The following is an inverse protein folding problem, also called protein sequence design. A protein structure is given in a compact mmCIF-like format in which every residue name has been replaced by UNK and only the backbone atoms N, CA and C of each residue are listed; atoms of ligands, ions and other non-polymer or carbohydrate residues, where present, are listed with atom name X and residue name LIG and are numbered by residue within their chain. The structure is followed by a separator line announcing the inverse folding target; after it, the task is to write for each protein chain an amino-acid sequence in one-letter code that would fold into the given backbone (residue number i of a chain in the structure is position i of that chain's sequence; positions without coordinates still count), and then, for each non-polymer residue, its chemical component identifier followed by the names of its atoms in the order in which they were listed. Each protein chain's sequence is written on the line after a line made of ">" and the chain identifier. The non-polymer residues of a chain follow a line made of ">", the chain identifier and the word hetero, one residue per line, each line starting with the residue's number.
data_IF_215302136143
#
_entry.id   IF_215302136143
#
_cell.length_a   1.000
_cell.length_b   1.000
_cell.length_c   1.000
_cell.angle_alpha   90.00
_cell.angle_beta   90.00
_cell.angle_gamma   90.00
#
_symmetry.space_group_name_H-M   'P 1'
#
loop_
_entity.id
_entity.type
_entity.pdbx_description
1 polymer ?
#
# COMPACT_ATOMS: atom_id res chain seq x y z
N UNK A 1 -37.41 20.92 27.48
CA UNK A 1 -36.63 22.33 27.78
C UNK A 1 -35.35 21.89 28.74
N UNK A 2 -34.42 21.33 27.81
CA UNK A 2 -33.17 20.63 28.44
C UNK A 2 -32.20 21.35 27.19
N UNK A 3 -31.67 22.99 27.80
CA UNK A 3 -30.33 23.55 26.89
C UNK A 3 -29.54 22.78 26.69
N UNK A 4 -29.25 23.68 25.28
CA UNK A 4 -28.02 23.65 24.46
C UNK A 4 -26.40 23.61 25.17
N UNK A 5 -25.84 22.31 25.73
CA UNK A 5 -24.47 22.82 26.56
C UNK A 5 -23.08 23.13 24.96
N UNK A 6 -22.73 23.92 25.24
CA UNK A 6 -21.77 24.51 23.63
C UNK A 6 -21.05 23.97 23.50
N UNK A 7 -21.05 24.24 22.01
CA UNK A 7 -19.99 23.81 21.53
C UNK A 7 -18.87 24.71 21.68
N UNK A 8 -17.44 23.86 22.72
CA UNK A 8 -16.54 24.67 22.96
C UNK A 8 -14.93 23.68 22.41
N UNK A 9 -14.69 24.60 21.85
CA UNK A 9 -13.12 24.89 21.70
C UNK A 9 -12.28 23.68 20.67
N UNK A 10 -12.66 23.78 19.46
CA UNK A 10 -11.74 23.35 18.26
C UNK A 10 -10.24 23.78 18.21
N UNK A 11 -9.38 23.60 19.46
CA UNK A 11 -8.14 23.70 19.34
C UNK A 11 -7.59 23.70 18.38
N UNK A 12 -7.54 25.56 17.85
CA UNK A 12 -6.65 25.61 16.79
C UNK A 12 -5.47 25.54 17.31
N UNK A 13 -4.31 23.99 16.25
CA UNK A 13 -3.66 23.82 16.64
C UNK A 13 -2.49 24.17 15.69
N UNK A 14 -1.60 25.42 16.21
CA UNK A 14 -1.05 26.13 15.60
C UNK A 14 -0.19 26.01 14.78
N UNK A 15 0.17 26.89 13.39
CA UNK A 15 0.83 26.43 12.05
C UNK A 15 2.07 25.81 12.78
N UNK A 16 2.18 24.77 12.54
CA UNK A 16 3.68 24.25 12.93
C UNK A 16 4.74 24.70 12.03
N UNK A 17 5.51 25.51 12.70
CA UNK A 17 6.35 26.40 11.92
C UNK A 17 7.38 26.03 11.38
N UNK A 18 7.86 24.71 12.13
CA UNK A 18 8.93 24.20 11.05
C UNK A 18 8.54 23.78 9.89
N UNK A 19 7.28 23.55 9.29
CA UNK A 19 6.89 23.18 8.17
C UNK A 19 7.34 24.55 6.83
N UNK A 20 6.80 25.60 8.01
CA UNK A 20 7.15 26.96 6.65
C UNK A 20 8.72 27.37 6.41
N UNK A 21 9.16 27.01 7.47
CA UNK A 21 10.86 27.03 7.45
C UNK A 21 11.52 26.39 6.34
N UNK A 22 10.82 24.81 6.59
CA UNK A 22 10.99 23.66 5.77
C UNK A 22 11.16 24.14 4.16
N UNK A 23 10.20 24.49 3.93
CA UNK A 23 9.11 25.38 2.61
C UNK A 23 10.32 25.78 2.19
N UNK A 24 10.28 26.81 2.80
CA UNK A 24 11.94 28.16 2.59
C UNK A 24 12.98 27.74 2.18
N UNK A 25 13.57 26.99 3.02
CA UNK A 25 14.68 25.96 2.39
C UNK A 25 14.71 25.55 1.32
N UNK A 26 13.68 24.23 1.05
CA UNK A 26 13.36 24.13 -0.21
C UNK A 26 13.51 24.90 -1.45
N UNK A 27 12.78 25.97 -1.30
CA UNK A 27 12.76 27.39 -2.02
C UNK A 27 14.13 27.72 -2.29
N UNK A 28 14.59 28.03 -1.37
CA UNK A 28 16.22 28.74 -1.36
C UNK A 28 17.41 27.89 -2.11
N UNK A 29 17.23 26.62 -1.61
CA UNK A 29 18.11 25.59 -2.43
C UNK A 29 17.71 25.54 -4.23
N UNK A 30 16.18 25.48 -4.54
CA UNK A 30 15.80 25.56 -5.29
C UNK A 30 16.19 26.91 -6.21
N UNK A 31 15.80 27.81 -5.76
CA UNK A 31 16.41 29.50 -6.28
C UNK A 31 17.92 29.80 -6.63
N UNK A 32 18.43 28.87 -5.24
CA UNK A 32 19.82 29.41 -5.96
C UNK A 32 20.28 27.75 -7.09
N UNK A 33 20.17 26.33 -7.24
CA UNK A 33 20.34 26.27 -8.03
C UNK A 33 19.92 26.42 -9.54
N UNK A 34 19.02 27.20 -9.40
CA UNK A 34 18.22 28.07 -11.14
C UNK A 34 19.11 29.11 -11.28
N UNK A 35 19.37 29.94 -10.88
CA UNK A 35 20.06 31.18 -10.28
C UNK A 35 21.94 30.47 -10.95
N UNK A 36 22.21 29.10 -10.07
CA UNK A 36 23.38 28.82 -10.54
C UNK A 36 24.34 29.27 -11.42
N UNK A 37 23.90 29.23 -13.00
CA UNK A 37 24.67 29.80 -14.37
C UNK A 37 24.91 31.32 -14.36
N UNK A 38 24.17 32.02 -13.47
CA UNK A 38 24.09 33.89 -13.42
C UNK A 38 25.28 33.89 -12.75
N UNK A 39 26.16 33.48 -11.64
CA UNK A 39 27.00 33.51 -10.43
C UNK A 39 26.81 33.81 -9.38
N UNK A 40 27.70 33.91 -8.21
CA UNK A 40 27.22 33.75 -6.36
C UNK A 40 26.26 34.77 -6.27
N UNK A 41 26.37 36.23 -7.20
CA UNK A 41 25.19 37.03 -6.78
C UNK A 41 23.65 36.97 -7.13
N UNK A 42 23.53 36.11 -8.22
CA UNK A 42 22.53 35.87 -8.66
C UNK A 42 21.55 34.37 -8.03
N UNK A 43 22.71 33.53 -7.44
CA UNK A 43 22.30 32.35 -6.42
C UNK A 43 21.95 32.91 -4.91
N UNK A 44 22.80 34.03 -4.85
CA UNK A 44 22.19 34.38 -3.51
C UNK A 44 20.76 34.93 -3.45
N UNK A 45 20.83 35.94 -4.46
CA UNK A 45 19.31 36.66 -4.90
C UNK A 45 18.53 35.12 -5.04
N UNK A 46 18.42 34.47 -5.85
CA UNK A 46 17.76 33.47 -6.40
C UNK A 46 17.62 31.80 -5.31
N UNK A 47 18.53 32.39 -3.88
CA UNK A 47 17.86 31.66 -2.60
C UNK A 47 16.79 32.67 -2.06
N UNK A 48 17.28 33.74 -2.25
CA UNK A 48 16.13 34.47 -1.01
C UNK A 48 14.71 34.70 -1.53
N UNK A 49 15.04 35.19 -3.34
CA UNK A 49 13.46 34.59 -3.61
C UNK A 49 12.49 33.35 -4.10
N UNK A 50 13.75 32.39 -3.87
CA UNK A 50 13.03 30.66 -3.61
C UNK A 50 12.22 30.37 -2.28
N UNK A 51 13.37 31.08 -1.71
CA UNK A 51 12.86 30.73 -0.18
C UNK A 51 11.28 31.50 0.44
N UNK A 52 11.50 32.77 -0.43
CA UNK A 52 10.05 33.72 0.42
C UNK A 52 9.13 33.01 -0.76
N UNK A 53 8.97 32.59 -2.09
CA UNK A 53 8.20 31.89 -2.70
C UNK A 53 7.80 30.98 -2.04
N UNK A 54 8.65 29.87 -1.69
CA UNK A 54 7.79 28.48 -1.49
C UNK A 54 7.76 28.60 0.08
N UNK A 55 8.03 29.36 1.17
CA UNK A 55 7.25 29.94 1.96
C UNK A 55 5.97 30.50 2.08
N UNK A 56 6.12 31.15 1.39
CA UNK A 56 4.62 32.02 0.44
C UNK A 56 3.69 30.71 0.63
N UNK A 57 4.08 30.00 -0.61
CA UNK A 57 3.00 29.07 -0.99
C UNK A 57 2.72 28.24 -0.23
N UNK A 58 3.80 27.44 0.87
CA UNK A 58 3.61 26.72 1.89
C UNK A 58 2.18 27.26 3.10
N UNK A 59 2.28 28.55 3.32
CA UNK A 59 2.05 29.31 4.02
C UNK A 59 0.35 29.89 3.26
N UNK A 60 0.03 30.09 2.24
CA UNK A 60 -0.93 30.16 1.27
C UNK A 60 -1.79 28.99 1.35
N UNK A 61 -1.23 27.89 1.24
CA UNK A 61 -1.47 26.09 0.90
C UNK A 61 -2.62 25.84 2.40
N UNK A 62 -1.56 26.05 3.41
CA UNK A 62 -2.32 25.63 4.63
C UNK A 62 -3.61 26.83 5.53
N UNK A 63 -3.23 27.83 5.09
CA UNK A 63 -4.43 28.72 5.14
C UNK A 63 -6.10 28.76 4.51
N UNK A 64 -5.84 27.79 3.38
CA UNK A 64 -7.30 27.04 2.42
C UNK A 64 -7.27 25.75 2.78
N UNK A 65 -6.46 24.89 3.60
CA UNK A 65 -6.47 23.57 4.02
C UNK A 65 -7.04 23.06 4.98
N UNK A 66 -8.11 22.07 5.31
CA UNK A 66 -8.63 21.87 6.31
C UNK A 66 -8.31 21.14 6.76
N UNK A 67 -8.15 20.66 8.19
CA UNK A 67 -7.70 19.83 9.22
C UNK A 67 -7.76 18.32 8.46
N UNK A 68 -6.65 17.60 8.38
CA UNK A 68 -6.56 16.19 7.53
C UNK A 68 -6.85 16.24 6.10
N UNK A 69 -7.44 17.38 5.52
CA UNK A 69 -6.99 17.92 3.97
C UNK A 69 -5.83 17.35 3.02
N UNK A 70 -5.49 16.87 2.02
CA UNK A 70 -4.66 16.64 1.47
C UNK A 70 -4.16 18.27 0.54
N UNK A 71 -3.03 18.46 0.61
CA UNK A 71 -2.76 19.68 0.33
C UNK A 71 -3.04 20.14 -1.19
N UNK A 72 -3.28 21.30 -1.78
CA UNK A 72 -3.92 21.55 -2.77
C UNK A 72 -2.76 21.24 -4.29
N UNK A 73 -3.98 21.07 -5.28
CA UNK A 73 -3.22 20.41 -6.58
C UNK A 73 -1.55 20.90 -7.08
N UNK A 74 -2.11 22.31 -7.11
CA UNK A 74 -0.91 23.36 -7.39
C UNK A 74 0.46 23.70 -6.71
N UNK A 75 -0.14 23.42 -4.79
CA UNK A 75 1.31 24.02 -4.25
C UNK A 75 1.45 22.38 -4.08
N UNK A 76 1.11 21.31 -4.33
CA UNK A 76 1.99 20.12 -4.50
C UNK A 76 2.65 19.78 -6.10
N UNK A 77 2.63 20.37 -6.83
CA UNK A 77 3.13 20.81 -8.19
C UNK A 77 4.14 21.82 -7.71
N UNK A 78 3.95 23.03 -7.39
CA UNK A 78 4.86 23.94 -7.18
C UNK A 78 6.25 23.16 -5.90
N UNK A 79 6.12 22.78 -4.86
CA UNK A 79 6.98 21.92 -4.37
C UNK A 79 7.87 20.76 -4.98
N UNK A 80 7.01 19.75 -5.94
CA UNK A 80 7.65 19.20 -6.78
C UNK A 80 8.33 19.29 -7.61
N UNK A 81 8.44 20.67 -7.78
CA UNK A 81 9.02 21.21 -8.90
C UNK A 81 10.14 21.36 -8.51
N UNK A 82 10.23 22.65 -7.09
CA UNK A 82 10.99 23.06 -6.51
C UNK A 82 12.75 21.86 -6.11
N UNK A 83 11.43 20.78 -5.23
CA UNK A 83 12.70 19.73 -4.98
C UNK A 83 13.50 19.11 -6.13
N UNK A 84 13.14 19.19 -7.50
CA UNK A 84 13.33 18.72 -8.73
C UNK A 84 15.02 19.48 -9.35
N UNK A 85 14.72 21.21 -8.68
CA UNK A 85 15.44 21.62 -9.70
C UNK A 85 17.24 21.18 -9.17
N UNK A 86 17.45 21.29 -7.56
CA UNK A 86 18.58 20.79 -7.14
C UNK A 86 19.85 19.70 -8.08
N UNK A 87 18.54 18.83 -8.03
CA UNK A 87 18.89 17.54 -9.03
C UNK A 87 19.33 17.84 -10.55
N UNK A 88 18.50 18.39 -11.30
CA UNK A 88 18.66 19.14 -12.28
C UNK A 88 19.87 20.00 -12.35
N UNK A 89 19.97 20.60 -11.62
CA UNK A 89 21.28 21.46 -11.57
C UNK A 89 23.09 20.59 -11.42
N UNK A 90 22.32 19.02 -10.28
CA UNK A 90 23.35 18.67 -10.01
C UNK A 90 23.78 17.24 -11.23
N UNK A 91 22.94 17.74 -11.87
CA UNK A 91 23.00 16.21 -13.20
C UNK A 91 23.64 17.35 -14.64
N UNK A 92 23.46 18.53 -14.54
CA UNK A 92 23.80 19.30 -15.30
C UNK A 92 25.34 19.51 -14.95
N UNK A 93 26.05 19.40 -13.76
CA UNK A 93 27.26 19.76 -13.12
C UNK A 93 28.05 18.27 -13.30
N UNK A 94 27.41 17.66 -13.59
CA UNK A 94 27.81 16.03 -14.02
C UNK A 94 28.06 15.73 -15.42
N UNK A 95 27.62 16.95 -16.07
CA UNK A 95 27.87 16.80 -17.92
C UNK A 95 26.66 16.01 -18.24
N UNK A 96 25.73 16.10 -17.86
CA UNK A 96 24.38 15.22 -18.35
C UNK A 96 23.64 16.55 -19.04
N UNK A 97 23.75 16.18 -20.73
CA UNK A 97 23.11 16.99 -21.58
C UNK A 97 21.24 17.30 -21.28
N UNK A 98 20.92 18.29 -21.71
CA UNK A 98 19.08 18.89 -21.14
C UNK A 98 18.39 17.48 -21.40
N UNK A 99 18.56 16.58 -22.96
CA UNK A 99 17.59 15.55 -22.94
C UNK A 99 18.08 14.15 -21.91
N UNK A 100 19.10 14.33 -21.40
CA UNK A 100 19.56 12.97 -20.53
C UNK A 100 18.40 13.78 -18.81
N UNK A 101 18.98 14.61 -18.57
CA UNK A 101 18.70 15.93 -17.09
C UNK A 101 17.17 15.79 -17.53
N UNK A 102 16.20 15.87 -18.03
CA UNK A 102 14.98 15.79 -18.95
C UNK A 102 14.32 14.56 -18.48
N UNK A 103 14.71 13.10 -19.16
CA UNK A 103 14.44 11.87 -19.50
C UNK A 103 14.19 10.91 -18.26
N UNK A 104 15.86 11.65 -17.35
CA UNK A 104 16.03 11.43 -15.59
C UNK A 104 14.75 11.78 -14.57
N UNK A 105 14.56 13.26 -15.16
CA UNK A 105 13.68 13.95 -13.93
C UNK A 105 12.58 13.81 -14.21
N UNK A 106 12.41 13.40 -15.61
CA UNK A 106 10.75 12.77 -15.93
C UNK A 106 10.66 11.42 -15.38
N UNK A 107 11.58 10.83 -15.51
CA UNK A 107 11.48 9.07 -15.22
C UNK A 107 11.21 8.84 -13.60
N UNK A 108 12.04 10.00 -12.84
CA UNK A 108 11.81 9.89 -11.71
C UNK A 108 10.77 10.13 -11.26
N UNK A 109 10.16 11.00 -11.78
CA UNK A 109 8.88 11.76 -11.41
C UNK A 109 7.62 10.89 -11.79
N UNK A 110 7.90 9.73 -12.93
CA UNK A 110 6.85 8.91 -13.23
C UNK A 110 7.34 7.81 -12.42
N UNK A 111 8.52 7.28 -11.82
CA UNK A 111 8.41 6.32 -11.01
C UNK A 111 8.06 6.11 -9.21
N UNK A 112 7.69 7.38 -8.96
CA UNK A 112 6.89 8.21 -7.95
C UNK A 112 5.65 8.04 -8.07
N UNK A 113 4.98 8.04 -9.24
CA UNK A 113 3.31 7.64 -9.46
C UNK A 113 3.10 6.29 -9.28
N UNK A 114 2.57 6.21 -8.40
CA UNK A 114 1.64 4.37 -8.61
C UNK A 114 1.37 3.38 -9.60
N UNK A 115 0.74 4.41 -10.81
CA UNK A 115 0.16 4.15 -11.59
C UNK A 115 1.64 3.49 -12.99
N UNK A 116 1.28 2.40 -13.57
CA UNK A 116 2.32 1.99 -14.36
C UNK A 116 2.16 3.04 -15.78
N UNK A 117 1.31 3.29 -16.29
CA UNK A 117 1.50 4.49 -17.64
C UNK A 117 2.25 6.06 -17.03
N UNK A 118 2.27 6.30 -15.81
CA UNK A 118 3.26 7.47 -15.67
C UNK A 118 4.62 7.03 -15.43
N UNK A 119 4.79 6.10 -15.47
CA UNK A 119 6.57 5.95 -15.46
C UNK A 119 6.50 5.42 -17.00
N UNK A 120 5.89 5.67 -18.30
CA UNK A 120 6.33 5.29 -19.72
C UNK A 120 6.39 7.21 -19.34
N UNK A 121 4.84 7.96 -19.15
CA UNK A 121 4.92 9.44 -19.37
C UNK A 121 5.75 10.03 -18.59
N UNK A 122 6.69 9.62 -17.91
CA UNK A 122 7.36 11.09 -17.14
C UNK A 122 8.68 10.82 -17.74
N UNK A 123 9.31 9.65 -18.71
CA UNK A 123 10.49 9.79 -19.49
C UNK A 123 10.19 10.35 -20.66
N UNK A 124 8.97 10.10 -21.49
CA UNK A 124 8.43 10.90 -22.65
C UNK A 124 8.49 12.63 -22.26
N UNK A 125 7.59 12.87 -21.74
CA UNK A 125 7.27 14.18 -20.83
C UNK A 125 8.96 14.57 -20.85
N UNK A 126 9.91 14.46 -20.34
CA UNK A 126 11.75 14.56 -19.80
C UNK A 126 11.87 14.64 -21.26
N UNK A 127 11.94 13.86 -21.78
CA UNK A 127 12.86 13.71 -23.63
C UNK A 127 12.12 14.80 -24.32
N UNK A 128 10.76 14.87 -24.70
CA UNK A 128 9.94 16.14 -24.94
C UNK A 128 10.61 17.77 -24.53
N UNK A 129 10.61 17.52 -23.53
CA UNK A 129 10.94 18.88 -22.90
C UNK A 129 12.64 19.16 -23.49
N UNK A 130 13.57 18.18 -22.42
CA UNK A 130 14.83 18.31 -22.63
C UNK A 130 15.76 18.81 -24.31
N UNK A 131 14.44 18.20 -24.98
CA UNK A 131 15.02 18.36 -26.73
C UNK A 131 14.31 19.50 -26.82
N UNK A 132 13.72 20.35 -26.28
CA UNK A 132 12.54 21.69 -27.12
C UNK A 132 13.36 22.95 -25.80
N UNK A 133 13.80 22.94 -24.60
CA UNK A 133 14.50 23.65 -24.14
C UNK A 133 16.29 23.29 -23.88
N UNK A 134 16.61 22.84 -25.02
CA UNK A 134 17.92 22.63 -25.21
C UNK A 134 18.99 24.38 -24.97
N UNK A 135 19.81 23.83 -24.41
CA UNK A 135 20.76 25.37 -23.33
C UNK A 135 19.73 25.98 -22.27
N UNK A 136 18.72 25.81 -21.96
CA UNK A 136 18.53 25.86 -20.60
C UNK A 136 18.93 25.20 -19.15
N UNK A 137 19.46 25.94 -18.29
CA UNK A 137 19.95 25.92 -16.93
C UNK A 137 19.09 24.33 -16.72
N UNK A 138 20.16 22.89 -16.66
CA UNK A 138 19.49 21.78 -16.00
C UNK A 138 18.34 21.73 -14.55
N UNK A 139 18.53 22.83 -13.36
CA UNK A 139 17.93 23.48 -12.48
C UNK A 139 16.23 23.82 -13.06
N UNK A 140 16.38 24.52 -13.97
CA UNK A 140 14.96 25.20 -14.84
C UNK A 140 14.28 24.04 -15.18
N UNK A 141 15.12 23.25 -16.12
CA UNK A 141 14.56 22.21 -16.53
C UNK A 141 13.94 21.25 -16.65
N UNK A 142 14.92 20.45 -15.03
CA UNK A 142 14.23 19.42 -14.34
C UNK A 142 12.78 20.28 -13.41
N UNK A 143 12.86 21.09 -12.63
CA UNK A 143 11.83 22.50 -12.71
C UNK A 143 10.45 21.67 -13.27
N UNK A 144 10.23 22.67 -14.61
CA UNK A 144 9.90 22.85 -15.69
C UNK A 144 9.12 21.03 -16.02
N UNK A 145 10.28 19.89 -16.22
CA UNK A 145 9.28 18.64 -16.51
C UNK A 145 8.67 18.11 -14.92
N UNK A 146 9.12 18.41 -14.11
CA UNK A 146 8.17 18.38 -13.42
C UNK A 146 6.75 18.31 -13.15
N UNK A 147 6.90 20.05 -13.22
CA UNK A 147 5.60 20.79 -13.38
C UNK A 147 4.86 20.21 -14.24
N UNK A 148 5.20 20.30 -15.62
CA UNK A 148 4.42 19.84 -16.55
C UNK A 148 4.07 18.44 -16.61
N UNK A 149 4.99 17.55 -16.15
CA UNK A 149 4.45 16.09 -15.78
C UNK A 149 3.21 15.98 -15.21
N UNK A 150 3.52 16.72 -13.41
CA UNK A 150 2.40 16.83 -12.64
C UNK A 150 0.77 17.15 -13.16
N UNK A 151 0.88 18.50 -14.31
CA UNK A 151 -0.28 18.98 -14.70
C UNK A 151 -0.65 17.79 -15.77
N UNK A 152 0.50 17.31 -16.54
CA UNK A 152 -0.45 16.48 -17.46
C UNK A 152 -0.85 15.36 -17.03
N UNK A 153 -0.40 14.65 -16.11
CA UNK A 153 -0.43 13.61 -15.26
C UNK A 153 -2.01 13.71 -14.45
N UNK A 154 -2.53 15.24 -14.05
CA UNK A 154 -3.52 15.41 -13.10
C UNK A 154 -4.69 15.69 -14.41
N UNK A 155 -4.42 16.08 -15.17
CA UNK A 155 -5.53 16.04 -16.87
C UNK A 155 -5.91 14.33 -17.01
N UNK A 156 -4.97 13.93 -17.22
CA UNK A 156 -4.92 12.51 -18.01
C UNK A 156 -5.44 11.56 -17.37
N UNK A 157 -5.14 11.31 -15.63
CA UNK A 157 -5.57 10.75 -14.32
C UNK A 157 -6.23 11.66 -13.82
N UNK A 158 -7.98 11.23 -13.86
CA UNK A 158 -8.23 12.21 -12.96
C UNK A 158 -9.02 11.78 -11.72
N UNK A 159 -9.05 10.14 -11.92
CA UNK A 159 -9.27 9.37 -10.73
C UNK A 159 -8.86 9.28 -9.47
N UNK A 160 -8.98 9.15 -8.42
CA UNK A 160 -8.03 9.12 -7.32
C UNK A 160 -7.25 7.73 -7.30
N UNK A 161 -6.07 7.64 -6.85
CA UNK A 161 -5.62 6.37 -5.92
C UNK A 161 -5.75 6.24 -4.82
N UNK A 162 -6.16 7.23 -3.98
CA UNK A 162 -6.46 7.18 -2.84
C UNK A 162 -7.95 7.90 -2.43
N UNK A 163 -9.41 7.71 -1.70
CA UNK A 163 -9.79 8.54 -1.78
C UNK A 163 -10.28 7.82 -0.43
N UNK A 164 -10.56 9.41 0.65
CA UNK A 164 -11.09 9.25 1.87
C UNK A 164 -12.22 8.91 2.17
N UNK A 165 -12.52 7.58 2.53
CA UNK A 165 -13.60 6.66 2.80
C UNK A 165 -14.78 6.96 4.13
N UNK A 166 -14.00 6.97 5.68
CA UNK A 166 -14.34 7.53 6.44
C UNK A 166 -13.32 8.08 7.31
N UNK A 167 -13.80 9.28 8.21
CA UNK A 167 -13.11 9.77 9.33
C UNK A 167 -13.45 9.11 10.37
N UNK A 168 -12.36 9.01 11.58
CA UNK A 168 -13.03 8.90 13.18
C UNK A 168 -14.45 7.94 13.59
N UNK A 169 -14.25 6.47 12.75
CA UNK A 169 -15.46 6.01 12.86
C UNK A 169 -15.65 4.92 13.42
N UNK A 170 -16.58 4.43 14.34
CA UNK A 170 -16.78 2.67 14.90
C UNK A 170 -16.30 1.84 14.01
N UNK A 171 -15.24 1.15 14.48
CA UNK A 171 -15.17 -0.20 13.18
C UNK A 171 -16.11 -1.09 13.19
N UNK A 172 -17.55 -1.02 13.99
CA UNK A 172 -18.41 -1.39 13.78
C UNK A 172 -18.79 -1.22 12.27
N UNK A 173 -19.00 0.33 11.82
CA UNK A 173 -19.52 1.26 10.59
C UNK A 173 -18.91 0.41 9.64
N UNK A 174 -17.97 -0.22 9.38
CA UNK A 174 -16.68 -0.68 8.49
C UNK A 174 -16.59 -2.08 8.17
N UNK A 175 -17.49 -3.01 8.48
CA UNK A 175 -17.17 -4.41 8.56
C UNK A 175 -16.80 -5.23 7.73
N UNK A 176 -16.64 -4.68 6.56
CA UNK A 176 -15.16 -4.94 5.77
C UNK A 176 -13.90 -4.27 5.90
N UNK A 177 -13.56 -4.22 6.98
CA UNK A 177 -11.63 -3.70 7.46
C UNK A 177 -11.41 -4.66 8.72
N UNK A 178 -10.30 -4.78 8.58
CA UNK A 178 -9.62 -5.52 9.72
C UNK A 178 -9.25 -4.84 10.15
N UNK A 179 -9.62 -4.52 11.71
CA UNK A 179 -9.06 -3.21 12.49
C UNK A 179 -7.75 -2.92 13.35
N UNK A 180 -6.87 -4.47 13.33
CA UNK A 180 -5.82 -4.75 13.82
C UNK A 180 -4.75 -4.06 13.21
N UNK A 181 -3.86 -3.19 14.02
CA UNK A 181 -3.09 -2.60 13.99
C UNK A 181 -1.47 -3.24 14.48
N UNK A 182 -0.48 -2.85 14.23
CA UNK A 182 0.07 -3.01 15.39
C UNK A 182 0.87 -2.14 16.07
N UNK A 183 1.07 -2.14 17.54
CA UNK A 183 1.65 -1.04 18.34
C UNK A 183 3.24 -0.67 17.96
N UNK A 184 3.85 -1.88 17.79
CA UNK A 184 4.90 -1.33 17.38
C UNK A 184 5.73 -1.31 15.91
N UNK A 185 6.52 -0.54 15.77
CA UNK A 185 7.15 -0.82 14.45
C UNK A 185 7.65 -1.74 13.44
N UNK A 186 7.65 -2.97 14.32
CA UNK A 186 7.91 -3.99 13.38
C UNK A 186 7.22 -5.19 13.92
N UNK A 187 6.41 -5.78 13.10
CA UNK A 187 5.28 -6.38 12.76
C UNK A 187 5.54 -7.79 13.12
N UNK A 188 6.42 -8.44 12.56
CA UNK A 188 6.97 -10.26 12.83
C UNK A 188 6.12 -11.06 12.77
N UNK A 189 7.12 -11.93 13.04
CA UNK A 189 6.15 -13.88 13.46
C UNK A 189 5.51 -13.53 14.85
N UNK A 190 5.63 -12.45 16.12
CA UNK A 190 5.26 -12.50 16.54
C UNK A 190 3.83 -11.85 17.18
N UNK A 191 3.87 -10.68 16.31
CA UNK A 191 2.60 -10.13 16.06
C UNK A 191 1.00 -10.60 17.07
N UNK A 192 0.89 -11.92 16.46
CA UNK A 192 -0.70 -12.34 16.81
C UNK A 192 -0.60 -12.75 18.82
N UNK A 193 0.72 -13.20 19.15
CA UNK A 193 1.00 -12.93 20.60
C UNK A 193 1.04 -11.87 21.34
N UNK A 194 1.52 -10.91 20.54
CA UNK A 194 1.38 -9.49 20.92
C UNK A 194 -0.38 -8.68 21.57
N UNK A 195 -0.72 -9.64 19.51
CA UNK A 195 -2.56 -8.95 19.78
C UNK A 195 -3.67 -9.50 20.90
N UNK A 196 -2.93 -10.90 21.07
CA UNK A 196 -3.35 -11.71 22.30
C UNK A 196 -3.67 -10.59 23.48
N UNK A 197 -2.00 -10.50 24.22
CA UNK A 197 -2.28 -9.79 25.57
C UNK A 197 -3.21 -8.49 25.18
N UNK A 198 -3.04 -7.78 24.21
CA UNK A 198 -3.63 -6.71 23.70
C UNK A 198 -5.11 -6.96 24.31
N UNK A 199 -6.16 -7.70 23.26
CA UNK A 199 -7.45 -8.12 23.11
C UNK A 199 -7.38 -8.94 24.84
N UNK A 200 -6.87 -9.52 25.90
CA UNK A 200 -6.66 -10.43 26.83
C UNK A 200 -7.54 -11.64 26.73
N UNK A 201 -7.14 -12.00 25.31
CA UNK A 201 -7.39 -13.38 24.32
C UNK A 201 -6.39 -14.26 24.88
N UNK A 202 -6.84 -15.80 24.88
CA UNK A 202 -5.95 -17.24 25.04
C UNK A 202 -5.08 -17.45 23.59
N UNK A 203 -4.01 -17.35 23.78
CA UNK A 203 -2.92 -16.95 22.40
C UNK A 203 -2.59 -18.63 22.37
N UNK A 204 -3.17 -19.32 21.06
CA UNK A 204 -2.55 -20.69 20.77
C UNK A 204 -1.44 -20.25 19.74
N UNK A 205 -0.38 -20.38 19.29
CA UNK A 205 0.79 -20.75 18.36
C UNK A 205 0.55 -21.77 17.57
N UNK A 206 0.73 -22.16 16.20
CA UNK A 206 0.72 -22.71 15.41
C UNK A 206 -0.47 -24.21 15.80
N UNK A 207 -2.01 -23.62 15.86
CA UNK A 207 -2.78 -24.25 16.24
C UNK A 207 -3.34 -24.84 15.04
N UNK A 208 -3.61 -26.11 15.67
CA UNK A 208 -3.21 -27.42 15.12
C UNK A 208 -5.08 -27.77 14.62
N UNK A 209 -5.17 -27.96 13.16
CA UNK A 209 -6.48 -28.43 12.45
C UNK A 209 -7.44 -26.84 12.81
N UNK A 210 -6.78 -25.95 12.12
CA UNK A 210 -7.77 -24.70 11.52
C UNK A 210 -7.60 -24.29 10.10
N UNK A 211 -7.94 -23.49 10.06
CA UNK A 211 -8.12 -22.52 8.90
C UNK A 211 -8.10 -21.56 8.68
N UNK A 212 -8.04 -21.07 7.96
CA UNK A 212 -8.18 -18.92 7.58
C UNK A 212 -9.59 -18.87 7.77
N UNK A 213 -10.69 -19.59 7.57
CA UNK A 213 -12.07 -19.50 7.58
C UNK A 213 -12.36 -20.64 8.91
N UNK A 214 -14.03 -20.16 9.38
CA UNK A 214 -14.20 -21.10 10.02
C UNK A 214 -15.17 -22.40 9.35
N UNK A 215 -16.19 -21.86 8.44
CA UNK A 215 -16.68 -22.68 7.54
C UNK A 215 -16.97 -21.57 6.32
N UNK A 216 -16.88 -22.24 5.08
CA UNK A 216 -16.76 -21.62 4.00
C UNK A 216 -18.92 -21.29 4.05
N UNK A 217 -19.49 -21.81 4.63
CA UNK A 217 -21.27 -21.91 4.49
C UNK A 217 -20.85 -20.28 5.11
N UNK A 218 -20.44 -19.76 5.59
CA UNK A 218 -19.97 -18.31 5.93
C UNK A 218 -20.33 -17.77 4.89
N UNK A 219 -19.54 -18.21 3.83
CA UNK A 219 -19.57 -17.76 2.19
C UNK A 219 -20.48 -17.32 1.83
N UNK A 220 -21.63 -18.18 1.91
CA UNK A 220 -22.87 -18.44 0.90
C UNK A 220 -23.67 -16.88 0.57
N UNK A 221 -23.75 -17.03 -0.79
CA UNK A 221 -24.84 -15.83 -0.68
C UNK A 221 -25.09 -16.30 -2.37
N UNK A 222 -25.82 -15.16 -3.39
CA UNK A 222 -26.13 -14.63 -4.25
C UNK A 222 -24.33 -14.56 -5.07
N UNK A 223 -24.34 -15.57 -6.17
CA UNK A 223 -23.20 -15.75 -6.75
C UNK A 223 -22.19 -17.07 -6.10
N UNK A 224 -22.21 -17.51 -4.95
CA UNK A 224 -21.30 -18.28 -4.27
C UNK A 224 -22.05 -19.24 -3.80
N UNK A 225 -22.14 -20.57 -3.97
CA UNK A 225 -22.78 -21.78 -3.18
C UNK A 225 -21.24 -22.66 -2.86
N UNK A 226 -21.64 -23.12 -1.66
CA UNK A 226 -19.85 -23.43 -1.08
C UNK A 226 -20.73 -24.86 -1.30
N UNK A 227 -21.42 -25.45 -1.12
CA UNK A 227 -22.00 -27.19 -1.48
C UNK A 227 -21.42 -27.45 -2.53
N UNK A 228 -21.16 -26.37 -4.06
CA UNK A 228 -20.74 -27.04 -5.48
C UNK A 228 -18.79 -26.49 -5.24
N UNK A 229 -18.50 -26.55 -3.85
CA UNK A 229 -16.94 -26.63 -3.74
C UNK A 229 -16.22 -27.88 -3.78
N UNK A 230 -15.29 -28.17 -4.20
CA UNK A 230 -14.81 -29.66 -3.86
C UNK A 230 -14.26 -30.29 -2.84
N UNK A 231 -14.23 -31.16 -2.25
CA UNK A 231 -14.41 -31.12 -0.56
C UNK A 231 -12.70 -31.00 -0.40
N UNK A 232 -11.59 -31.36 -0.92
CA UNK A 232 -10.26 -30.61 -0.91
C UNK A 232 -9.82 -29.64 -1.10
N UNK A 233 -10.49 -28.60 -1.97
CA UNK A 233 -10.71 -27.14 -1.54
C UNK A 233 -11.14 -26.47 -0.64
N UNK A 234 -12.47 -26.89 -0.10
CA UNK A 234 -13.29 -26.48 1.47
C UNK A 234 -12.35 -26.92 1.86
N UNK A 235 -11.25 -28.28 2.41
CA UNK A 235 -10.75 -29.05 3.54
C UNK A 235 -9.30 -28.09 3.97
N UNK A 236 -8.92 -27.45 2.50
CA UNK A 236 -7.95 -26.15 2.24
C UNK A 236 -8.26 -25.05 3.56
N UNK A 237 -9.45 -24.90 3.32
CA UNK A 237 -9.84 -23.03 3.54
C UNK A 237 -10.44 -23.42 4.94
N UNK A 238 -10.76 -24.77 5.46
CA UNK A 238 -11.08 -24.54 7.07
C UNK A 238 -10.08 -25.42 7.42
N UNK A 239 -9.48 -25.90 7.05
CA UNK A 239 -8.17 -26.80 7.91
C UNK A 239 -7.13 -26.50 7.61
N UNK A 240 -6.33 -24.79 6.86
CA UNK A 240 -5.46 -24.79 5.89
C UNK A 240 -4.09 -25.69 6.89
N UNK A 241 -3.93 -25.73 8.04
CA UNK A 241 -2.91 -26.16 8.97
C UNK A 241 -2.65 -27.28 8.67
N UNK A 242 -3.33 -27.97 7.97
CA UNK A 242 -3.46 -29.71 7.36
C UNK A 242 -2.50 -29.61 6.10
N UNK A 243 -1.84 -28.35 5.54
CA UNK A 243 -1.19 -28.23 4.10
C UNK A 243 -0.05 -27.53 4.54
N UNK A 244 0.61 -27.96 3.41
CA UNK A 244 2.51 -26.92 3.41
C UNK A 244 1.96 -26.47 1.96
N UNK A 245 2.69 -25.40 1.56
CA UNK A 245 2.86 -24.92 0.31
C UNK A 245 3.83 -24.22 -0.28
N UNK A 246 4.27 -24.70 -1.27
CA UNK A 246 5.29 -24.64 -1.85
C UNK A 246 5.19 -23.35 -2.79
N UNK A 247 6.31 -22.36 -3.18
CA UNK A 247 5.62 -21.27 -3.66
C UNK A 247 6.51 -21.03 -4.75
N UNK A 248 5.81 -20.77 -5.85
CA UNK A 248 6.68 -20.05 -7.16
C UNK A 248 6.76 -18.51 -7.53
N UNK A 249 7.04 -17.29 -7.41
CA UNK A 249 6.95 -16.38 -7.64
C UNK A 249 7.42 -15.94 -8.55
N UNK A 250 6.22 -15.51 -9.51
CA UNK A 250 6.37 -15.01 -10.73
C UNK A 250 6.25 -13.33 -10.91
N UNK A 251 7.50 -12.38 -10.67
CA UNK A 251 7.28 -11.05 -10.93
C UNK A 251 7.80 -10.40 -12.04
N UNK A 252 6.99 -9.50 -12.40
CA UNK A 252 7.25 -9.08 -13.65
C UNK A 252 9.15 -8.08 -13.61
N UNK A 253 9.06 -8.44 -14.58
CA UNK A 253 10.51 -7.51 -14.89
C UNK A 253 10.63 -6.31 -14.66
N UNK A 254 9.74 -5.42 -15.24
CA UNK A 254 9.94 -4.07 -14.75
C UNK A 254 9.04 -3.31 -13.14
N UNK A 255 8.58 -4.28 -12.26
CA UNK A 255 8.99 -4.15 -11.23
C UNK A 255 9.42 -4.67 -9.93
N UNK A 256 10.42 -5.34 -10.29
CA UNK A 256 11.97 -5.97 -10.08
C UNK A 256 12.62 -4.83 -9.03
N UNK A 257 13.40 -3.60 -9.74
CA UNK A 257 13.98 -2.98 -9.37
C UNK A 257 13.56 -1.91 -8.19
N UNK A 258 11.92 -1.46 -8.27
CA UNK A 258 11.35 -0.98 -7.58
C UNK A 258 10.99 -2.02 -5.82
N UNK A 259 10.52 -3.44 -6.24
CA UNK A 259 10.23 -3.82 -5.05
C UNK A 259 11.53 -4.20 -4.38
N UNK A 260 12.53 -4.31 -5.31
CA UNK A 260 13.76 -4.46 -4.14
C UNK A 260 14.12 -3.19 -3.33
N UNK A 261 14.16 -2.02 -3.63
CA UNK A 261 13.90 -0.70 -2.91
C UNK A 261 13.20 -0.62 -1.80
N UNK A 262 12.07 -1.55 -2.25
CA UNK A 262 10.53 -1.60 -1.29
C UNK A 262 11.68 -2.73 0.26
N UNK A 263 11.50 -3.58 -0.53
CA UNK A 263 11.85 -4.81 0.03
C UNK A 263 13.19 -4.06 1.32
N UNK A 264 13.86 -3.51 0.82
CA UNK A 264 15.29 -3.70 2.01
C UNK A 264 14.76 -2.31 2.80
N UNK A 265 14.19 -1.41 2.07
CA UNK A 265 13.54 0.18 3.07
C UNK A 265 12.49 -0.15 3.88
N UNK A 266 11.51 -1.16 3.52
CA UNK A 266 10.42 -0.73 4.14
C UNK A 266 9.96 -2.58 4.51
N UNK A 267 10.00 -3.17 3.54
CA UNK A 267 9.16 -4.82 3.77
C UNK A 267 9.88 -5.51 5.23
N UNK A 268 11.27 -5.06 4.94
CA UNK A 268 12.27 -5.99 6.26
C UNK A 268 12.30 -5.81 7.16
N UNK A 269 12.43 -4.27 7.26
CA UNK A 269 12.48 -3.20 8.68
C UNK A 269 10.95 -3.48 9.56
N UNK A 270 9.73 -3.50 8.59
CA UNK A 270 8.69 -3.50 9.42
C UNK A 270 8.15 -5.41 9.72
N UNK A 271 9.03 -6.10 9.10
CA UNK A 271 8.32 -7.65 9.04
C UNK A 271 7.37 -7.91 8.56
N UNK A 272 7.21 -7.34 7.71
CA UNK A 272 5.76 -7.26 6.43
C UNK A 272 5.91 -6.98 5.37
N UNK A 273 5.29 -8.42 4.20
CA UNK A 273 5.46 -8.63 2.85
C UNK A 273 6.80 -8.17 2.52
N UNK A 274 7.62 -9.31 2.74
CA UNK A 274 8.91 -9.33 2.36
C UNK A 274 8.55 -10.84 1.17
N UNK A 275 8.02 -10.73 0.10
CA UNK A 275 7.63 -11.92 -0.42
C UNK A 275 8.99 -12.20 -1.27
N UNK A 276 9.13 -13.52 -1.41
CA UNK A 276 10.53 -13.93 -2.38
C UNK A 276 10.49 -13.37 -3.85
N UNK A 277 11.79 -13.19 -4.19
CA UNK A 277 12.16 -12.62 -5.41
C UNK A 277 12.36 -13.46 -6.30
N UNK A 278 12.69 -14.99 -5.76
CA UNK A 278 12.93 -15.75 -6.95
C UNK A 278 12.87 -17.07 -6.72
N UNK A 279 13.11 -18.17 -7.09
CA UNK A 279 12.76 -19.73 -6.87
C UNK A 279 14.68 -19.80 -5.74
N UNK A 280 15.40 -19.29 -5.76
CA UNK A 280 16.50 -19.11 -4.64
C UNK A 280 16.31 -19.34 -3.48
N UNK A 281 15.05 -18.49 -3.66
CA UNK A 281 14.67 -17.63 -2.09
C UNK A 281 13.87 -18.36 -1.52
N UNK A 282 12.67 -19.14 -2.51
CA UNK A 282 12.06 -20.12 -2.07
C UNK A 282 12.36 -21.73 -1.87
N UNK A 283 13.36 -21.39 -2.08
CA UNK A 283 14.74 -22.85 -1.79
C UNK A 283 14.59 -22.93 -0.25
N UNK A 284 14.98 -22.04 0.49
CA UNK A 284 15.10 -21.53 1.79
C UNK A 284 13.70 -22.06 2.36
N UNK A 285 12.60 -22.78 2.09
CA UNK A 285 11.71 -23.39 2.72
C UNK A 285 10.76 -22.23 3.13
N UNK A 286 9.48 -22.52 2.99
CA UNK A 286 8.04 -21.34 3.74
C UNK A 286 7.72 -22.21 5.02
N UNK A 287 7.96 -21.61 5.89
CA UNK A 287 7.11 -22.06 7.24
C UNK A 287 6.09 -21.12 7.22
N UNK A 288 4.63 -22.47 7.38
CA UNK A 288 3.18 -22.07 7.19
C UNK A 288 2.23 -22.26 8.48
N UNK A 289 2.15 -20.79 9.79
CA UNK A 289 1.12 -22.02 10.42
C UNK A 289 0.01 -20.22 11.09
N UNK A 290 -1.01 -20.94 11.47
CA UNK A 290 -2.09 -20.38 11.69
C UNK A 290 -2.20 -20.30 13.58
N UNK A 291 -1.74 -19.05 13.85
CA UNK A 291 -1.87 -18.51 15.65
C UNK A 291 -3.36 -17.97 15.71
N UNK A 292 -4.23 -18.01 17.11
CA UNK A 292 -5.11 -17.99 16.63
C UNK A 292 -4.87 -17.18 18.21
N UNK A 293 -6.32 -16.39 18.45
CA UNK A 293 -6.48 -15.65 19.43
C UNK A 293 -7.88 -16.28 20.30
N UNK A 294 -8.23 -16.39 21.13
CA UNK A 294 -9.69 -16.77 21.59
C UNK A 294 -10.06 -16.02 22.96
N UNK A 295 -11.35 -15.35 22.37
CA UNK A 295 -11.65 -14.43 23.72
C UNK A 295 -13.31 -14.81 23.90
N UNK A 296 -13.46 -15.23 25.43
CA UNK A 296 -14.50 -16.12 25.65
C UNK A 296 -14.82 -17.59 25.52
N UNK A 297 -13.72 -18.39 24.77
CA UNK A 297 -13.32 -19.77 24.41
C UNK A 297 -13.75 -19.31 22.64
N UNK A 298 -13.89 -18.30 21.98
CA UNK A 298 -14.60 -18.66 20.66
C UNK A 298 -13.05 -17.87 20.14
N UNK A 299 -12.60 -18.83 18.92
CA UNK A 299 -11.41 -18.15 18.03
C UNK A 299 -12.05 -17.01 17.47
N UNK A 300 -11.52 -15.68 18.06
CA UNK A 300 -11.82 -14.28 17.19
C UNK A 300 -10.74 -13.59 16.46
N UNK A 301 -9.72 -14.57 16.36
CA UNK A 301 -8.85 -14.00 15.66
C UNK A 301 -8.27 -15.14 15.19
N UNK A 302 -7.85 -14.94 13.67
CA UNK A 302 -6.83 -16.42 12.52
C UNK A 302 -5.79 -15.63 11.92
N UNK A 303 -4.97 -15.24 12.51
CA UNK A 303 -3.60 -14.50 12.12
C UNK A 303 -2.67 -15.85 11.48
N UNK A 304 -2.64 -15.98 9.80
CA UNK A 304 -2.00 -16.93 8.97
C UNK A 304 -0.43 -16.15 8.92
N UNK A 305 0.90 -16.82 9.51
CA UNK A 305 1.94 -16.40 9.27
C UNK A 305 2.74 -17.54 8.65
N UNK A 306 3.12 -16.53 7.79
CA UNK A 306 4.49 -17.23 6.71
C UNK A 306 5.72 -16.48 6.98
N UNK A 307 6.86 -17.20 7.07
CA UNK A 307 7.80 -16.87 7.61
C UNK A 307 9.04 -17.79 6.38
N UNK A 308 10.43 -17.47 6.38
CA UNK A 308 11.36 -18.46 5.66
C UNK A 308 12.33 -19.56 6.76
N UNK A 309 11.95 -20.43 6.44
CA UNK A 309 11.84 -21.78 7.05
C UNK A 309 13.61 -21.79 8.09
N UNK A 310 14.30 -21.22 7.42
CA UNK A 310 15.86 -20.99 7.71
C UNK A 310 15.97 -20.05 8.70
N UNK A 311 15.19 -19.65 8.93
CA UNK A 311 15.44 -17.94 9.80
C UNK A 311 14.70 -17.45 10.67
N UNK A 312 13.38 -18.09 10.26
CA UNK A 312 11.78 -17.37 10.81
C UNK A 312 11.75 -15.96 10.45
N UNK A 313 12.32 -15.39 9.37
CA UNK A 313 12.04 -14.24 8.84
C UNK A 313 11.03 -14.00 8.23
N UNK A 314 10.04 -13.27 8.63
CA UNK A 314 8.76 -12.82 8.25
C UNK A 314 8.70 -12.83 6.82
N UNK A 315 7.57 -13.35 6.19
CA UNK A 315 7.37 -13.31 4.77
C UNK A 315 5.93 -12.40 4.59
N UNK A 316 5.04 -12.78 5.67
CA UNK A 316 4.03 -11.69 5.69
C UNK A 316 2.85 -12.35 6.94
N UNK A 317 2.40 -11.43 7.94
CA UNK A 317 0.96 -11.36 8.95
C UNK A 317 -0.24 -11.53 8.05
N UNK A 318 -1.02 -12.12 7.65
CA UNK A 318 -2.39 -11.68 7.60
C UNK A 318 -3.78 -12.28 8.69
N UNK A 319 -4.22 -11.38 8.58
CA UNK A 319 -5.61 -12.12 9.75
C UNK A 319 -6.83 -12.23 8.99
N UNK A 320 -6.90 -12.81 9.10
CA UNK A 320 -8.51 -13.44 8.14
C UNK A 320 -9.70 -13.25 8.89
N UNK A 321 -10.47 -12.74 8.49
CA UNK A 321 -12.03 -12.61 9.32
C UNK A 321 -12.93 -12.68 8.08
N UNK A 322 -13.88 -13.34 8.54
CA UNK A 322 -15.60 -13.22 7.50
C UNK A 322 -16.21 -12.56 8.18
N UNK A 323 -17.15 -12.08 7.19
CA UNK A 323 -18.21 -11.36 7.40
C UNK A 323 -19.75 -11.31 6.31
N UNK A 324 -20.84 -11.05 6.70
CA UNK A 324 -21.59 -10.97 5.89
C UNK A 324 -22.41 -9.51 5.24
N UNK A 325 -22.88 -8.92 4.33
CA UNK A 325 -23.38 -8.05 3.99
C UNK A 325 -24.70 -8.34 2.69
N UNK A 326 -25.76 -7.68 2.76
CA UNK A 326 -26.67 -7.82 1.73
C UNK A 326 -27.00 -9.19 1.46
N UNK A 327 -26.67 -9.93 2.83
CA UNK A 327 -27.07 -11.88 2.05
C UNK A 327 -26.27 -12.00 1.38
N UNK A 328 -24.59 -11.84 1.34
CA UNK A 328 -23.58 -12.41 0.69
C UNK A 328 -22.27 -12.47 1.86
N UNK A 329 -21.78 -13.12 1.78
CA UNK A 329 -20.34 -13.63 2.61
C UNK A 329 -19.00 -13.24 2.21
N UNK A 330 -18.18 -12.11 2.94
CA UNK A 330 -16.77 -11.92 2.38
C UNK A 330 -16.00 -12.36 2.84
N UNK A 331 -14.40 -12.13 2.56
CA UNK A 331 -13.84 -12.54 3.12
C UNK A 331 -12.62 -11.48 3.37
N UNK A 332 -12.09 -10.77 4.43
CA UNK A 332 -11.06 -9.85 4.31
C UNK A 332 -9.78 -10.39 5.19
N UNK A 333 -8.92 -9.73 4.85
CA UNK A 333 -7.75 -10.38 5.22
C UNK A 333 -6.76 -8.90 5.23
N UNK A 334 -6.49 -8.47 6.84
CA UNK A 334 -5.66 -7.73 7.36
C UNK A 334 -4.33 -7.88 7.63
N UNK A 335 -3.55 -6.88 6.89
CA UNK A 335 -2.17 -6.78 6.92
C UNK A 335 -1.92 -5.75 7.83
N UNK A 336 -1.32 -6.04 9.16
CA UNK A 336 -0.98 -5.30 10.21
C UNK A 336 0.40 -4.05 10.23
N UNK A 337 0.02 -3.28 9.90
CA UNK A 337 0.89 -1.84 9.98
C UNK A 337 1.06 -1.42 11.16
N UNK A 338 2.51 -0.67 11.83
CA UNK A 338 2.45 0.26 12.88
C UNK A 338 1.15 1.34 13.02
N UNK A 339 0.44 1.26 13.94
CA UNK A 339 -0.94 2.04 13.81
C UNK A 339 -2.13 2.00 12.53
N UNK A 340 -1.33 1.27 11.60
CA UNK A 340 -2.40 1.11 10.71
C UNK A 340 -2.96 -0.64 10.40
N UNK A 341 -4.04 -0.63 9.38
CA UNK A 341 -3.78 -1.63 9.09
C UNK A 341 -4.55 -1.40 7.09
N UNK A 342 -3.95 -2.64 6.34
CA UNK A 342 -3.93 -2.42 4.92
C UNK A 342 -5.05 -3.75 4.80
N UNK A 343 -6.31 -3.16 4.31
CA UNK A 343 -7.00 -4.90 4.19
C UNK A 343 -7.31 -5.03 2.81
N UNK A 344 -7.19 -6.00 2.43
CA UNK A 344 -8.07 -6.95 1.16
C UNK A 344 -9.58 -7.26 1.68
N UNK A 345 -10.67 -6.70 0.65
CA UNK A 345 -11.89 -7.04 1.32
C UNK A 345 -12.09 -8.19 -0.04
N UNK A 346 -12.92 -9.12 -0.37
CA UNK A 346 -12.23 -10.50 -1.19
C UNK A 346 -13.87 -11.06 -1.46
N UNK A 347 -14.81 -11.14 -2.33
CA UNK A 347 -15.42 -11.34 -3.03
C UNK A 347 -15.85 -13.27 -3.16
N UNK A 348 -16.08 -14.20 -2.27
CA UNK A 348 -15.81 -15.71 -2.98
C UNK A 348 -16.89 -15.39 -4.27
N UNK A 349 -16.09 -16.37 -5.26
CA UNK A 349 -17.06 -16.72 -6.96
C UNK A 349 -16.81 -18.16 -7.05
N UNK A 350 -17.32 -18.83 -7.19
CA UNK A 350 -17.36 -20.63 -7.73
C UNK A 350 -16.55 -20.22 -9.06
N UNK A 351 -15.39 -21.56 -8.81
CA UNK A 351 -14.95 -21.54 -10.67
C UNK A 351 -15.37 -23.06 -11.21
N UNK A 352 -15.75 -23.08 -12.07
CA UNK A 352 -15.43 -24.45 -13.02
C UNK A 352 -14.92 -25.60 -12.60
N UNK A 353 -15.47 -26.99 -11.86
CA UNK A 353 -14.69 -28.12 -11.61
C UNK A 353 -14.56 -27.53 -10.27
N UNK A 354 -15.27 -26.39 -9.25
CA UNK A 354 -15.41 -26.99 -7.91
C UNK A 354 -14.42 -26.17 -7.60
N UNK A 355 -13.54 -25.13 -7.81
CA UNK A 355 -12.49 -24.51 -6.90
C UNK A 355 -13.30 -23.01 -6.59
N UNK A 356 -12.48 -22.29 -5.78
CA UNK A 356 -13.34 -21.00 -5.44
C UNK A 356 -11.88 -20.11 -5.68
N UNK A 357 -12.62 -18.90 -6.21
CA UNK A 357 -11.97 -17.76 -6.62
C UNK A 357 -12.31 -16.23 -5.37
N UNK A 358 -11.03 -16.50 -4.53
CA UNK A 358 -11.77 -15.59 -3.94
C UNK A 358 -11.07 -13.88 -4.75
N UNK A 359 -11.86 -12.79 -5.02
CA UNK A 359 -11.20 -11.98 -5.90
C UNK A 359 -11.30 -10.20 -4.92
N UNK A 360 -10.63 -9.23 -4.94
CA UNK A 360 -10.98 -8.15 -4.96
C UNK A 360 -11.66 -6.76 -6.45
N UNK A 361 -11.57 -7.87 -7.13
CA UNK A 361 -12.30 -7.41 -9.14
C UNK A 361 -13.56 -7.69 -9.12
N UNK A 362 -14.61 -6.57 -8.21
CA UNK A 362 -16.14 -6.55 -7.79
C UNK A 362 -16.58 -5.33 -8.41
N UNK A 363 -18.32 -5.83 -8.62
CA UNK A 363 -18.86 -4.38 -9.01
C UNK A 363 -19.94 -4.34 -7.78
N UNK A 364 -19.75 -5.22 -6.98
CA UNK A 364 -20.10 -4.98 -5.21
C UNK A 364 -19.39 -3.31 -4.57
N UNK A 365 -19.92 -2.63 -3.35
CA UNK A 365 -19.14 -1.43 -2.98
C UNK A 365 -18.06 -2.02 -2.16
N UNK A 366 -18.15 -3.42 -1.54
CA UNK A 366 -17.26 -3.68 -0.40
C UNK A 366 -15.64 -4.11 -0.84
N UNK A 367 -16.01 -4.99 -1.75
CA UNK A 367 -14.96 -6.11 -1.92
C UNK A 367 -13.78 -4.97 -2.79
N UNK A 368 -12.51 -4.61 -2.35
CA UNK A 368 -11.34 -4.19 -2.64
C UNK A 368 -10.39 -3.78 -1.65
N UNK A 369 -9.77 -2.68 -1.53
CA UNK A 369 -8.57 -2.33 -0.75
C UNK A 369 -8.54 -1.47 0.23
N UNK A 370 -8.36 -1.62 1.28
CA UNK A 370 -8.56 0.19 2.27
C UNK A 370 -7.10 -0.03 3.13
N UNK A 371 -6.76 1.43 3.54
CA UNK A 371 -5.95 2.18 4.46
C UNK A 371 -6.44 2.50 5.39
N UNK A 372 -6.03 1.58 6.91
CA UNK A 372 -7.34 2.41 8.40
C UNK A 372 -6.20 2.68 9.05
N UNK A 373 -5.98 3.77 9.18
CA UNK A 373 -5.28 4.03 10.70
C UNK A 373 -5.90 3.84 11.74
N UNK A 374 -5.69 3.27 12.87
CA UNK A 374 -6.50 2.77 14.11
C UNK A 374 -6.03 3.58 15.31
N UNK A 375 -6.89 4.77 15.69
CA UNK A 375 -6.49 5.62 16.91
C UNK A 375 -6.16 4.93 17.96
N UNK A 376 -4.92 5.11 18.49
CA UNK A 376 -4.77 4.27 19.66
C UNK A 376 -5.29 4.56 20.90
N UNK A 377 -5.65 5.70 21.15
CA UNK A 377 -6.28 5.87 22.07
C UNK A 377 -7.82 5.16 22.48
N UNK A 378 -8.78 5.60 21.20
CA UNK A 378 -10.42 5.28 21.58
C UNK A 378 -10.30 3.93 20.07
N UNK A 379 -9.27 3.51 19.44
CA UNK A 379 -9.72 2.39 18.85
C UNK A 379 -10.53 2.58 17.14
N UNK A 380 -11.06 4.10 16.70
CA UNK A 380 -11.73 4.60 15.87
C UNK A 380 -10.63 4.52 14.52
N UNK A 381 -11.29 4.32 13.64
CA UNK A 381 -10.93 4.26 12.23
C UNK A 381 -10.74 5.59 11.49
N UNK A 382 -9.71 5.49 10.31
CA UNK A 382 -9.48 6.90 9.87
C UNK A 382 -9.28 5.94 8.38
N UNK A 383 -9.88 5.53 7.58
CA UNK A 383 -9.70 4.84 6.95
C UNK A 383 -10.44 5.09 4.82
N UNK A 384 -9.35 5.06 4.01
CA UNK A 384 -8.95 5.38 2.60
C UNK A 384 -9.23 3.92 1.96
N UNK A 385 -10.09 4.21 1.07
CA UNK A 385 -9.87 3.17 -0.22
C UNK A 385 -9.06 3.24 -1.41
N UNK A 386 -8.46 2.26 -1.43
CA UNK A 386 -6.90 1.82 -2.18
C UNK A 386 -7.44 1.52 -3.69
N UNK A 387 -7.69 2.55 -4.64
CA UNK A 387 -7.65 2.37 -5.79
C UNK A 387 -7.04 1.85 -7.01
N UNK A 388 -7.33 0.97 -7.86
CA UNK A 388 -6.03 0.32 -9.29
C UNK A 388 -5.05 -0.47 -8.62
N UNK A 389 -5.09 -0.68 -7.56
CA UNK A 389 -4.44 -2.45 -6.86
C UNK A 389 -5.62 -3.68 -7.05
N UNK A 390 -5.50 -4.62 -7.64
CA UNK A 390 -6.38 -5.67 -7.45
C UNK A 390 -5.56 -7.23 -7.02
N UNK A 391 -6.32 -8.11 -6.72
CA UNK A 391 -5.65 -9.63 -6.48
C UNK A 391 -6.77 -10.40 -6.60
N UNK A 392 -6.35 -11.41 -7.21
CA UNK A 392 -7.53 -12.73 -6.91
C UNK A 392 -6.72 -13.95 -6.57
N UNK A 393 -7.24 -14.74 -5.78
CA UNK A 393 -6.64 -16.07 -5.17
C UNK A 393 -7.71 -17.02 -5.37
N UNK A 394 -7.10 -17.75 -7.14
CA UNK A 394 -7.69 -18.84 -7.57
C UNK A 394 -7.40 -20.28 -6.95
N UNK A 395 -7.79 -21.16 -6.03
CA UNK A 395 -7.37 -22.07 -5.59
C UNK A 395 -8.38 -23.73 -6.17
N UNK A 396 -8.02 -24.65 -6.60
CA UNK A 396 -8.76 -25.27 -7.48
C UNK A 396 -7.54 -27.09 -7.53
N UNK A 397 -8.12 -28.23 -7.74
CA UNK A 397 -7.68 -29.45 -8.21
C UNK A 397 -7.54 -29.47 -9.21
N UNK A 398 -6.39 -30.05 -9.91
CA UNK A 398 -6.09 -30.07 -11.10
C UNK A 398 -5.27 -31.51 -10.90
N UNK A 399 -5.20 -32.50 -12.22
CA UNK A 399 -4.86 -34.12 -11.71
C UNK A 399 -4.63 -34.31 -10.55
N UNK A 400 -5.89 -34.36 -9.80
CA UNK A 400 -5.85 -34.93 -8.14
C UNK A 400 -5.35 -33.84 -7.02
N UNK A 401 -4.40 -32.79 -7.63
CA UNK A 401 -3.44 -32.21 -6.62
C UNK A 401 -4.17 -30.81 -6.24
N UNK A 402 -3.83 -30.10 -5.25
CA UNK A 402 -4.57 -29.16 -4.65
C UNK A 402 -3.74 -28.10 -5.61
N UNK A 403 -3.90 -26.46 -5.96
CA UNK A 403 -3.29 -25.80 -6.85
C UNK A 403 -4.06 -24.42 -6.02
N UNK A 404 -2.80 -23.04 -6.09
CA UNK A 404 -3.80 -21.91 -5.81
C UNK A 404 -2.97 -21.13 -7.32
N UNK A 405 -3.27 -19.85 -7.79
CA UNK A 405 -2.92 -18.96 -8.21
C UNK A 405 -3.32 -17.28 -7.68
N UNK A 406 -2.29 -16.99 -6.99
CA UNK A 406 -2.45 -15.54 -6.56
C UNK A 406 -2.11 -14.50 -7.16
N UNK A 407 -2.85 -14.05 -8.41
CA UNK A 407 -2.16 -12.66 -9.18
C UNK A 407 -2.73 -11.50 -8.13
N UNK A 408 -1.76 -10.51 -8.69
CA UNK A 408 -1.61 -8.86 -8.10
C UNK A 408 -1.63 -7.92 -9.28
N UNK A 409 -2.22 -7.00 -9.32
CA UNK A 409 -2.41 -6.32 -10.67
C UNK A 409 -2.24 -4.79 -9.70
N UNK A 410 -1.53 -3.54 -10.66
CA UNK A 410 -1.98 -2.80 -10.42
C UNK A 410 -2.47 -2.06 -11.73
N UNK A 411 -3.68 -1.24 -11.58
CA UNK A 411 -4.45 -0.67 -12.60
C UNK A 411 -4.38 -1.53 -14.11
N UNK A 412 -4.59 -2.77 -13.39
CA UNK A 412 -5.14 -3.63 -14.62
C UNK A 412 -4.20 -4.66 -15.03
N UNK A 413 -2.82 -3.89 -14.97
CA UNK A 413 -1.39 -4.59 -15.02
C UNK A 413 -0.73 -5.58 -14.16
N UNK A 414 -0.61 -7.46 -14.43
CA UNK A 414 -0.23 -7.93 -13.80
C UNK A 414 1.51 -7.27 -13.20
N UNK A 415 1.80 -7.63 -11.90
CA UNK A 415 2.77 -7.19 -11.12
C UNK A 415 3.20 -8.87 -10.69
N UNK A 416 3.27 -9.47 -9.92
CA UNK A 416 3.05 -10.70 -9.82
C UNK A 416 2.03 -11.84 -9.28
N UNK A 417 2.23 -12.86 -9.99
CA UNK A 417 1.40 -13.88 -9.29
C UNK A 417 2.51 -15.09 -8.48
N UNK A 418 1.74 -15.82 -7.60
CA UNK A 418 2.55 -16.71 -6.35
C UNK A 418 1.65 -17.88 -6.72
N UNK A 419 2.13 -19.12 -8.08
CA UNK A 419 2.05 -20.23 -7.85
C UNK A 419 2.26 -21.28 -6.54
N UNK A 420 1.26 -21.99 -6.51
CA UNK A 420 1.13 -22.73 -5.10
C UNK A 420 0.91 -24.04 -5.58
N UNK A 421 1.85 -25.27 -4.85
CA UNK A 421 1.45 -26.40 -4.87
C UNK A 421 1.37 -26.61 -3.37
N UNK A 422 -0.07 -27.25 -3.30
CA UNK A 422 -0.14 -27.43 -1.75
C UNK A 422 -0.28 -28.83 -1.66
N UNK A 423 0.12 -29.49 -0.85
CA UNK A 423 0.43 -31.03 -0.35
C UNK A 423 0.23 -30.62 1.10
N UNK A 424 -0.84 -32.44 1.33
CA UNK A 424 -1.48 -32.38 2.75
C UNK A 424 0.07 -33.12 3.59
N UNK A 425 0.26 -32.26 4.86
CA UNK A 425 1.11 -32.45 5.88
C UNK A 425 1.25 -34.15 6.24
N UNK A 426 2.49 -34.94 6.02
CA UNK A 426 2.46 -36.15 6.81
C UNK A 426 1.07 -36.23 8.17
N UNK A 427 0.46 -37.94 8.82
CA UNK A 427 0.05 -37.57 9.68
C UNK A 427 1.29 -37.81 10.56
N UNK A 428 1.01 -36.53 11.64
CA UNK A 428 1.75 -36.77 13.16
C UNK A 428 1.99 -38.14 13.75
#
# INVERSE_FOLDING_TARGET
>A
MIEAAAATDASETPPRRGSVVLAALIGAVAGAAGAASWGPWAMAAGAVAGGLLLGLVDVLARARQRPGEIPALWSRIVMSAALAAPCGWALAALGANSLLVGVITGGVAGLLGIRPHKVALGPLVGAALGWAMAGVPGAILAAVTVAAFRVLSALLFRDPQVSMLAEQVDPARLPFVVPLAARTRYVGTGYVADLAADLGGEYRPDHPDVGIVASLDELAGPGFDPAGVDPLVREFYEHTTRFTLDIEPRWRAWVRPGYLLYRNLVARPLGQANVPMNQRETQRGVRSRIDTVSVDGAITVRGWIRSFADTDEPIYVGVYTTYRHDGRGYVSVGFPLPQASFTATLEPRARPGGGLVLTSRSRLDQPGHYLSFVDPADGRLTTAAVHGFAEDLDVYVQDGQLRAEHAFRVFGLPFLVLHYRISRKPAR
#
